data_IF_503343197691
#
_entry.id   IF_503343197691
#
_cell.length_a   1.000
_cell.length_b   1.000
_cell.length_c   1.000
_cell.angle_alpha   90.00
_cell.angle_beta   90.00
_cell.angle_gamma   90.00
#
_symmetry.space_group_name_H-M   'P 1'
#
loop_
_entity.id
_entity.type
_entity.pdbx_description
1 polymer ?
#
# COMPACT_ATOMS: atom_id res chain seq x y z
N UNK A 1 30.94 2.73 30.85
CA UNK A 1 29.58 2.63 29.88
C UNK A 1 29.08 3.22 29.52
N UNK A 2 28.20 2.97 28.39
CA UNK A 2 28.38 3.46 27.22
C UNK A 2 27.07 4.42 27.72
N UNK A 3 27.50 5.71 27.29
CA UNK A 3 26.47 6.47 27.81
C UNK A 3 25.28 6.65 26.56
N UNK A 4 24.07 6.03 26.13
CA UNK A 4 22.72 6.36 25.50
C UNK A 4 22.74 7.95 25.53
N UNK A 5 22.14 8.14 24.74
CA UNK A 5 21.74 9.61 24.28
C UNK A 5 20.12 9.61 23.28
N UNK A 6 19.32 9.43 24.09
CA UNK A 6 18.11 9.60 23.18
C UNK A 6 17.66 11.42 22.68
N UNK A 7 17.12 10.84 21.70
CA UNK A 7 17.01 12.73 20.71
C UNK A 7 15.95 12.17 19.66
N UNK A 8 15.15 13.05 20.00
CA UNK A 8 13.86 12.88 18.89
C UNK A 8 13.53 13.75 17.79
N UNK A 9 13.80 13.71 16.71
CA UNK A 9 14.15 13.98 15.41
C UNK A 9 13.23 15.59 15.07
N UNK A 10 13.49 16.04 14.61
CA UNK A 10 12.26 17.18 13.97
C UNK A 10 11.32 16.70 12.77
N UNK A 11 10.03 17.67 12.34
CA UNK A 11 9.47 17.20 11.59
C UNK A 11 9.90 16.95 10.21
N UNK A 12 11.27 17.02 10.07
CA UNK A 12 11.61 16.65 8.87
C UNK A 12 12.52 15.47 8.82
N UNK A 13 12.53 14.75 10.10
CA UNK A 13 13.47 13.26 10.66
C UNK A 13 15.16 14.08 10.47
N UNK A 14 15.34 15.32 10.98
CA UNK A 14 16.53 15.85 11.28
C UNK A 14 17.23 15.39 12.99
N UNK A 15 18.30 15.14 12.44
CA UNK A 15 19.04 15.12 13.96
C UNK A 15 20.24 15.56 14.09
N UNK A 16 20.64 16.79 14.65
CA UNK A 16 21.85 17.40 15.10
C UNK A 16 22.69 16.69 16.26
N UNK A 17 23.97 16.07 15.52
CA UNK A 17 24.52 15.54 16.50
C UNK A 17 25.49 16.44 17.01
N UNK A 18 26.35 16.14 18.39
CA UNK A 18 27.07 16.85 18.69
C UNK A 18 28.67 16.74 18.24
N UNK A 19 28.97 17.46 18.73
CA UNK A 19 30.61 17.61 17.91
C UNK A 19 31.74 16.61 18.19
N UNK A 20 31.68 16.20 19.55
CA UNK A 20 32.60 15.00 19.91
C UNK A 20 31.63 13.14 18.95
N UNK A 21 30.89 13.43 17.81
CA UNK A 21 30.07 12.57 17.25
C UNK A 21 30.60 11.61 17.07
N UNK A 22 31.79 12.51 15.75
CA UNK A 22 33.00 11.69 14.94
C UNK A 22 33.51 10.12 15.48
N UNK A 23 33.09 9.58 15.04
CA UNK A 23 33.29 7.56 15.15
C UNK A 23 32.34 7.06 15.72
N UNK A 24 30.81 7.38 16.09
CA UNK A 24 30.09 6.67 16.87
C UNK A 24 28.97 6.31 15.94
N UNK A 25 28.63 4.71 16.29
CA UNK A 25 27.36 4.23 15.65
C UNK A 25 26.15 4.65 15.93
N UNK A 26 25.34 5.08 15.20
CA UNK A 26 24.02 5.58 15.08
C UNK A 26 22.91 4.94 14.87
N UNK A 27 22.45 4.42 15.84
CA UNK A 27 21.34 3.41 15.67
C UNK A 27 19.79 3.99 15.89
N UNK A 28 19.17 4.41 14.46
CA UNK A 28 17.89 5.37 14.64
C UNK A 28 16.91 3.98 14.26
N UNK A 29 15.93 3.85 15.43
CA UNK A 29 14.76 3.48 16.13
C UNK A 29 13.54 4.42 15.37
N UNK A 30 12.61 4.25 14.35
CA UNK A 30 11.76 4.96 14.37
C UNK A 30 10.48 4.06 15.11
N UNK A 31 10.06 4.32 16.36
CA UNK A 31 9.00 3.68 16.93
C UNK A 31 7.49 4.69 16.62
N UNK A 32 6.75 3.91 15.47
CA UNK A 32 5.48 4.10 15.26
C UNK A 32 4.49 4.27 16.56
N UNK A 33 4.37 6.02 16.78
CA UNK A 33 3.24 6.00 17.51
C UNK A 33 2.27 5.57 17.34
N UNK A 34 1.88 3.84 17.09
CA UNK A 34 0.44 3.75 16.56
C UNK A 34 0.63 3.61 14.68
N UNK A 35 -0.38 2.25 14.65
CA UNK A 35 -0.25 1.51 12.95
C UNK A 35 -1.33 2.13 11.76
N UNK A 36 -0.83 3.64 12.02
CA UNK A 36 -1.96 4.10 11.51
C UNK A 36 -0.44 5.48 10.39
N UNK A 37 -0.47 5.36 9.22
CA UNK A 37 0.19 5.81 8.34
C UNK A 37 0.81 7.33 8.83
N UNK A 38 2.18 7.09 8.61
CA UNK A 38 2.90 8.03 8.53
C UNK A 38 2.89 8.61 7.26
N UNK A 39 2.10 9.94 7.07
CA UNK A 39 2.13 10.32 5.54
C UNK A 39 3.56 11.75 5.70
N UNK A 40 3.99 11.90 5.38
CA UNK A 40 4.59 12.76 4.78
C UNK A 40 5.48 13.14 3.57
N UNK A 41 5.08 13.28 2.42
CA UNK A 41 5.97 13.94 1.19
C UNK A 41 4.98 14.25 0.47
N UNK A 42 5.00 16.13 0.64
CA UNK A 42 4.71 16.96 -0.53
C UNK A 42 5.54 16.56 -1.56
N UNK A 43 4.94 16.42 -2.18
CA UNK A 43 5.72 16.36 -3.97
C UNK A 43 6.20 14.63 -4.41
N UNK A 44 5.71 13.81 -3.93
CA UNK A 44 5.34 12.16 -4.81
C UNK A 44 4.40 11.83 -5.58
N UNK A 45 4.40 11.52 -6.83
CA UNK A 45 4.18 10.99 -7.61
C UNK A 45 2.47 10.49 -7.59
N UNK A 46 1.41 10.79 -8.42
CA UNK A 46 -0.42 10.68 -8.31
C UNK A 46 -0.44 9.06 -8.38
N UNK A 47 0.40 8.22 -7.98
CA UNK A 47 0.61 7.12 -8.41
C UNK A 47 -0.69 6.45 -6.83
N UNK A 48 -1.62 6.56 -6.71
CA UNK A 48 -2.40 5.87 -5.60
C UNK A 48 -2.14 4.90 -5.60
N UNK A 49 -1.72 4.19 -4.22
CA UNK A 49 -1.76 2.75 -3.60
C UNK A 49 -2.37 2.07 -4.14
N UNK A 50 -2.62 0.80 -4.36
CA UNK A 50 -3.47 -0.21 -4.90
C UNK A 50 -4.81 0.12 -3.64
N UNK A 51 -4.28 -0.48 -2.61
CA UNK A 51 -4.90 -0.44 -1.34
C UNK A 51 -5.70 1.00 -1.04
N UNK A 52 -5.01 2.09 -1.39
CA UNK A 52 -6.33 3.25 -1.67
C UNK A 52 -7.39 3.24 -2.57
N UNK A 53 -7.28 2.39 -3.54
CA UNK A 53 -8.08 1.86 -4.61
C UNK A 53 -9.05 0.65 -4.76
N UNK A 54 -8.75 -0.06 -3.63
CA UNK A 54 -9.56 -1.39 -2.96
C UNK A 54 -10.72 -1.31 -2.76
N UNK A 55 -11.82 -1.81 -3.69
CA UNK A 55 -13.19 -1.75 -3.71
C UNK A 55 -13.89 -2.65 -2.31
N UNK A 56 -14.40 -2.11 -1.15
CA UNK A 56 -14.86 -2.96 -0.52
C UNK A 56 -15.66 -3.61 -0.51
N UNK A 57 -16.34 -4.86 -0.75
CA UNK A 57 -17.11 -5.73 -1.36
C UNK A 57 -18.36 -5.53 0.32
N UNK A 58 -19.73 -4.85 0.05
CA UNK A 58 -20.43 -5.11 1.25
C UNK A 58 -20.73 -7.00 1.56
N UNK A 59 -20.99 -7.45 2.89
CA UNK A 59 -21.15 -8.59 3.06
C UNK A 59 -22.01 -9.50 2.14
N UNK A 60 -23.63 -8.55 1.46
CA UNK A 60 -24.05 -9.16 0.58
C UNK A 60 -23.45 -9.57 -1.15
N UNK A 61 -22.58 -8.66 -1.19
CA UNK A 61 -21.91 -8.61 -2.67
C UNK A 61 -20.61 -9.67 -2.39
N UNK A 62 -19.90 -9.92 -1.20
CA UNK A 62 -19.01 -11.07 -0.89
C UNK A 62 -19.88 -12.13 -1.07
N UNK A 63 -20.49 -12.25 -0.07
CA UNK A 63 -21.21 -13.54 -0.31
C UNK A 63 -22.15 -14.37 -1.86
N UNK A 64 -22.29 -13.23 -2.71
CA UNK A 64 -22.68 -13.17 -3.67
C UNK A 64 -21.75 -13.68 -4.80
N UNK A 65 -20.14 -13.46 -4.53
CA UNK A 65 -19.07 -13.27 -5.13
C UNK A 65 -18.77 -14.50 -5.11
N UNK A 66 -18.54 -15.07 -3.86
CA UNK A 66 -17.94 -16.45 -3.45
C UNK A 66 -19.13 -17.49 -4.29
N UNK A 67 -20.52 -17.27 -4.13
CA UNK A 67 -21.21 -18.25 -4.71
C UNK A 67 -20.42 -18.30 -6.21
N UNK A 68 -20.54 -17.10 -6.89
CA UNK A 68 -19.92 -17.26 -8.03
C UNK A 68 -18.74 -17.92 -9.01
N UNK A 69 -18.00 -17.80 -7.73
CA UNK A 69 -16.66 -18.58 -7.66
C UNK A 69 -16.87 -20.37 -7.65
N UNK A 70 -17.93 -20.29 -6.73
CA UNK A 70 -18.30 -21.89 -6.84
C UNK A 70 -18.93 -22.64 -7.96
N UNK A 71 -19.92 -21.87 -8.47
CA UNK A 71 -20.60 -22.24 -9.10
C UNK A 71 -20.83 -21.23 -10.47
N UNK A 72 -19.89 -21.05 -11.25
CA UNK A 72 -19.22 -20.06 -12.18
C UNK A 72 -20.88 -20.40 -13.04
N UNK A 73 -21.28 -19.22 -13.46
CA UNK A 73 -22.43 -19.41 -14.69
C UNK A 73 -21.72 -19.60 -16.14
N UNK A 74 -22.70 -20.08 -17.26
CA UNK A 74 -22.03 -20.33 -18.48
C UNK A 74 -22.52 -19.11 -18.92
N UNK A 75 -21.09 -18.70 -19.78
CA UNK A 75 -21.35 -17.21 -20.30
C UNK A 75 -22.16 -16.83 -21.12
N UNK A 76 -23.15 -15.76 -21.22
CA UNK A 76 -24.61 -15.98 -22.07
C UNK A 76 -24.25 -15.00 -23.78
N UNK A 77 -24.86 -14.89 -24.29
CA UNK A 77 -24.64 -14.28 -25.94
C UNK A 77 -23.97 -13.86 -25.98
N UNK A 78 -24.38 -12.33 -25.14
CA UNK A 78 -23.23 -10.92 -25.29
C UNK A 78 -21.98 -11.36 -25.05
N UNK A 79 -21.82 -12.33 -24.36
CA UNK A 79 -19.90 -12.59 -23.87
C UNK A 79 -19.70 -13.37 -24.72
N UNK A 80 -20.34 -14.15 -25.37
CA UNK A 80 -19.83 -14.82 -26.48
C UNK A 80 -20.16 -14.38 -27.62
N UNK A 81 -20.82 -13.69 -28.11
CA UNK A 81 -20.70 -12.32 -29.75
C UNK A 81 -19.18 -11.61 -29.18
N UNK A 82 -18.80 -10.80 -28.28
CA UNK A 82 -17.73 -9.91 -27.83
C UNK A 82 -16.34 -11.04 -27.96
N UNK A 83 -16.39 -12.31 -27.60
CA UNK A 83 -15.14 -13.09 -27.65
C UNK A 83 -14.94 -13.38 -28.69
N UNK A 84 -15.65 -13.73 -29.60
CA UNK A 84 -15.47 -14.25 -31.28
C UNK A 84 -15.19 -12.49 -31.94
N UNK A 85 -15.87 -11.17 -31.52
CA UNK A 85 -15.13 -10.52 -32.18
C UNK A 85 -13.74 -10.10 -31.80
N UNK A 86 -13.58 -10.26 -31.00
CA UNK A 86 -11.77 -10.23 -30.01
C UNK A 86 -11.12 -10.97 -31.09
N UNK A 87 -11.68 -12.32 -30.72
CA UNK A 87 -10.64 -13.23 -31.95
C UNK A 87 -10.40 -12.97 -32.91
N UNK A 88 -11.34 -12.44 -33.39
CA UNK A 88 -10.99 -11.95 -35.34
C UNK A 88 -10.42 -10.86 -35.32
N UNK A 89 -9.79 -10.13 -34.72
CA UNK A 89 -9.35 -8.78 -34.64
C UNK A 89 -8.10 -8.99 -33.82
N UNK A 90 -7.69 -9.93 -33.40
CA UNK A 90 -6.56 -9.87 -32.48
C UNK A 90 -5.57 -11.78 -32.54
N UNK A 91 -6.54 -12.54 -33.67
CA UNK A 91 -5.56 -13.42 -34.06
C UNK A 91 -5.08 -13.57 -35.42
#
# INVERSE_FOLDING_TARGET
MPTTLTRTADADARIKLPKKFANAKVVVQIQPANNSALRTRKGMSRNRFVEESMTRLSDADRDRFLQLLESPPKPNAALKKAMAKYRASHG
#
